data_IF_948275979183
#
_entry.id   IF_948275979183
#
_cell.length_a   1.000
_cell.length_b   1.000
_cell.length_c   1.000
_cell.angle_alpha   90.00
_cell.angle_beta   90.00
_cell.angle_gamma   90.00
#
_symmetry.space_group_name_H-M   'P 1'
#
loop_
_entity.id
_entity.type
_entity.pdbx_description
1 polymer ?
#
# COMPACT_ATOMS: atom_id res chain seq x y z
N UNK A 1 3.90 44.66 18.77
CA UNK A 1 3.42 43.66 18.75
C UNK A 1 5.09 42.78 18.45
N UNK A 2 5.69 42.49 18.99
CA UNK A 2 7.26 42.24 18.76
C UNK A 2 6.22 40.39 18.19
N UNK A 3 6.61 39.64 16.67
CA UNK A 3 6.52 38.44 16.85
C UNK A 3 7.48 37.70 17.37
N UNK A 4 7.90 36.93 18.62
CA UNK A 4 8.79 35.85 18.71
C UNK A 4 8.84 35.23 17.97
N UNK A 5 10.24 35.39 17.45
CA UNK A 5 11.06 34.47 16.32
C UNK A 5 11.24 33.28 16.92
N UNK A 6 10.28 32.08 16.23
CA UNK A 6 10.70 30.99 17.11
C UNK A 6 12.55 30.58 16.68
N UNK A 7 13.07 30.51 17.73
CA UNK A 7 14.53 30.08 17.73
C UNK A 7 14.34 28.87 17.24
N UNK A 8 14.32 28.25 15.98
CA UNK A 8 14.14 27.09 15.49
C UNK A 8 15.28 26.87 14.35
N UNK A 9 16.35 26.65 15.13
CA UNK A 9 17.95 26.29 14.39
C UNK A 9 18.04 24.68 14.56
N UNK A 10 17.80 23.78 13.01
CA UNK A 10 17.58 22.48 13.07
C UNK A 10 19.06 22.02 12.73
N UNK A 11 19.06 20.93 13.45
CA UNK A 11 20.65 20.12 13.20
C UNK A 11 19.89 18.95 12.42
N UNK A 12 20.68 19.35 11.12
CA UNK A 12 20.28 18.97 9.76
C UNK A 12 21.30 17.35 9.70
N UNK A 13 20.50 16.46 9.41
CA UNK A 13 20.50 15.16 8.99
C UNK A 13 20.04 14.80 7.90
N UNK A 14 20.32 13.78 7.60
CA UNK A 14 20.31 12.74 5.98
C UNK A 14 18.42 12.36 5.70
N UNK A 15 17.85 12.43 7.46
CA UNK A 15 16.70 12.10 7.57
C UNK A 15 15.60 13.66 7.46
N UNK A 16 16.26 14.27 7.76
CA UNK A 16 15.45 15.43 8.31
C UNK A 16 15.51 16.36 7.35
N UNK A 17 16.66 16.30 5.94
CA UNK A 17 16.92 17.62 5.18
C UNK A 17 15.73 17.65 4.33
N UNK A 18 15.04 16.87 3.67
CA UNK A 18 14.03 17.06 2.74
C UNK A 18 12.72 17.68 3.58
N UNK A 19 12.57 17.61 4.48
CA UNK A 19 11.29 18.44 5.39
C UNK A 19 12.20 19.35 6.00
N UNK A 20 12.86 20.24 6.61
CA UNK A 20 13.88 21.11 6.33
C UNK A 20 13.70 22.34 5.22
N UNK A 21 14.24 21.48 4.16
CA UNK A 21 14.39 22.12 2.44
C UNK A 21 12.77 22.59 1.71
N UNK A 22 11.72 22.51 2.30
CA UNK A 22 10.44 22.72 2.13
C UNK A 22 10.29 24.33 3.20
N UNK A 23 10.26 24.65 4.33
CA UNK A 23 10.28 25.74 4.54
C UNK A 23 11.11 27.05 4.43
N UNK A 24 12.75 25.91 4.17
CA UNK A 24 13.85 27.11 3.54
C UNK A 24 13.67 27.97 2.11
N UNK A 25 13.44 26.71 1.34
CA UNK A 25 12.57 27.36 -0.02
C UNK A 25 11.53 28.36 -0.30
N UNK A 26 10.23 28.37 0.79
CA UNK A 26 9.77 29.36 0.99
C UNK A 26 10.33 30.43 1.54
N UNK A 27 11.17 30.21 2.50
CA UNK A 27 11.58 31.48 2.85
C UNK A 27 12.60 32.34 1.83
N UNK A 28 13.26 31.46 1.04
CA UNK A 28 14.42 31.72 -0.02
C UNK A 28 13.45 32.91 -1.48
N UNK A 29 12.07 32.06 -1.48
CA UNK A 29 10.75 32.45 -2.44
C UNK A 29 10.61 33.52 -1.96
N UNK A 30 10.20 34.18 -0.98
CA UNK A 30 9.76 35.19 0.34
C UNK A 30 10.57 36.19 -0.56
N UNK A 31 12.32 35.91 -0.32
CA UNK A 31 13.35 37.08 -0.28
C UNK A 31 13.91 37.00 -1.96
N UNK A 32 13.07 36.65 -3.13
CA UNK A 32 13.27 36.48 -4.18
C UNK A 32 15.12 35.92 -4.10
N UNK A 33 15.36 35.38 -3.57
CA UNK A 33 16.78 34.75 -3.71
C UNK A 33 16.93 32.98 -4.32
N UNK A 34 15.72 32.71 -4.05
CA UNK A 34 15.13 31.37 -4.24
C UNK A 34 16.01 30.74 -5.59
N UNK A 35 15.57 31.54 -6.96
CA UNK A 35 16.13 31.17 -8.27
C UNK A 35 17.56 31.54 -8.36
N UNK A 36 18.06 32.10 -7.83
CA UNK A 36 19.78 32.80 -7.59
C UNK A 36 20.06 31.69 -6.78
N UNK A 37 19.93 30.74 -5.44
CA UNK A 37 20.36 29.68 -4.87
C UNK A 37 20.12 28.51 -5.82
N UNK A 38 19.35 28.41 -6.90
CA UNK A 38 19.02 26.94 -7.09
C UNK A 38 19.65 27.35 -8.75
N UNK A 39 20.52 28.31 -9.16
CA UNK A 39 21.59 28.42 -10.43
C UNK A 39 19.60 28.32 -11.50
N UNK A 40 18.86 28.79 -11.59
CA UNK A 40 18.20 28.83 -12.27
C UNK A 40 18.16 30.33 -13.38
N UNK A 41 18.69 31.42 -12.45
CA UNK A 41 19.48 32.31 -13.59
C UNK A 41 21.06 32.18 -13.55
N UNK A 42 21.88 32.40 -14.31
CA UNK A 42 23.27 32.71 -14.72
C UNK A 42 23.27 34.08 -14.35
N UNK A 43 24.61 33.88 -13.43
CA UNK A 43 24.90 35.57 -12.73
C UNK A 43 26.07 36.32 -14.12
N UNK A 44 24.56 37.37 -13.83
CA UNK A 44 24.58 38.35 -14.43
C UNK A 44 26.14 39.06 -14.97
N UNK A 45 26.39 39.47 -16.14
CA UNK A 45 28.19 39.91 -16.63
C UNK A 45 28.00 41.20 -15.97
N UNK A 46 28.90 41.28 -15.18
CA UNK A 46 28.48 43.05 -14.65
C UNK A 46 29.32 44.32 -15.66
N UNK A 47 29.88 43.67 -16.40
CA UNK A 47 30.30 44.97 -17.12
C UNK A 47 28.91 44.91 -18.09
N UNK A 48 28.25 44.46 -18.77
CA UNK A 48 27.18 44.34 -19.45
C UNK A 48 25.97 44.93 -18.60
N UNK A 49 25.76 44.59 -17.43
CA UNK A 49 24.16 44.64 -16.90
C UNK A 49 24.64 44.64 -15.39
N UNK A 50 25.07 46.01 -15.05
CA UNK A 50 25.50 46.32 -13.71
C UNK A 50 25.11 46.24 -12.30
N UNK A 51 23.60 46.47 -12.86
CA UNK A 51 22.51 47.05 -11.78
C UNK A 51 22.02 45.45 -11.81
N UNK A 52 21.77 44.71 -12.66
CA UNK A 52 21.61 42.93 -12.20
C UNK A 52 22.64 42.32 -11.32
N UNK A 53 23.58 42.69 -12.00
CA UNK A 53 24.91 41.68 -11.26
C UNK A 53 24.69 42.41 -9.65
N UNK A 54 24.14 43.22 -9.71
CA UNK A 54 24.63 44.23 -7.86
C UNK A 54 23.32 43.47 -7.17
N UNK A 55 22.35 43.49 -7.85
CA UNK A 55 21.16 42.66 -7.19
C UNK A 55 21.43 41.20 -6.97
N UNK A 56 21.77 40.31 -8.17
CA UNK A 56 22.63 38.92 -7.94
C UNK A 56 23.01 39.05 -6.60
N UNK A 57 24.21 39.42 -6.80
CA UNK A 57 25.04 39.34 -5.38
C UNK A 57 24.24 39.43 -3.97
N UNK A 58 23.53 40.82 -4.24
CA UNK A 58 22.80 40.80 -2.54
C UNK A 58 21.96 40.15 -2.29
N UNK A 59 21.07 39.19 -3.76
CA UNK A 59 20.43 37.81 -3.36
C UNK A 59 20.72 37.24 -3.18
N UNK A 60 21.96 36.63 -2.76
CA UNK A 60 23.07 35.78 -2.77
C UNK A 60 23.30 35.57 -1.20
N UNK A 61 23.73 37.06 -0.66
CA UNK A 61 24.38 37.34 0.08
C UNK A 61 23.13 37.08 1.06
N UNK A 62 22.24 37.80 1.15
CA UNK A 62 20.79 37.52 1.36
C UNK A 62 20.39 36.39 2.10
N UNK A 63 20.37 34.96 0.78
CA UNK A 63 20.00 34.13 0.68
C UNK A 63 21.25 33.05 2.10
N UNK A 64 22.67 33.56 1.78
CA UNK A 64 23.29 33.08 2.92
C UNK A 64 23.21 33.05 4.23
N UNK A 65 22.90 34.39 4.51
CA UNK A 65 22.53 34.93 5.58
C UNK A 65 20.99 34.29 6.42
N UNK A 66 20.16 34.10 5.77
CA UNK A 66 18.72 33.74 5.98
C UNK A 66 19.56 31.82 6.00
N UNK A 67 19.82 31.29 5.52
CA UNK A 67 20.31 30.12 5.35
C UNK A 67 20.88 29.55 7.15
N UNK A 68 22.55 29.98 7.14
CA UNK A 68 22.73 30.25 8.29
C UNK A 68 22.00 30.61 9.51
N UNK A 69 21.05 31.46 9.81
CA UNK A 69 20.24 31.71 11.10
C UNK A 69 19.24 30.44 11.25
N UNK A 70 19.07 29.58 10.03
CA UNK A 70 18.21 28.52 10.52
C UNK A 70 19.02 27.31 10.70
N UNK A 71 20.15 27.40 10.73
CA UNK A 71 21.23 25.85 11.08
C UNK A 71 21.70 25.95 12.55
N UNK A 72 21.87 25.01 13.11
CA UNK A 72 22.28 24.33 14.48
C UNK A 72 23.87 24.77 14.50
N UNK A 73 24.39 24.98 15.89
CA UNK A 73 25.71 25.06 15.69
C UNK A 73 26.82 24.05 15.30
N UNK A 74 26.13 22.75 15.17
CA UNK A 74 26.86 21.37 14.67
C UNK A 74 27.04 21.59 13.10
N UNK A 75 25.77 22.12 12.29
CA UNK A 75 25.53 22.42 11.42
C UNK A 75 26.62 23.43 10.96
N UNK A 76 26.50 24.65 11.98
CA UNK A 76 27.62 25.17 11.65
C UNK A 76 28.93 25.14 11.47
N UNK A 77 29.74 24.34 12.10
CA UNK A 77 30.73 23.61 12.53
C UNK A 77 31.41 23.28 11.58
N UNK A 78 30.58 22.42 10.86
CA UNK A 78 30.78 21.41 9.63
C UNK A 78 30.75 22.75 8.57
N UNK A 79 29.93 23.30 8.51
CA UNK A 79 29.81 24.50 7.24
C UNK A 79 31.25 25.10 7.45
N UNK A 80 31.50 25.31 8.32
CA UNK A 80 33.15 26.61 8.74
C UNK A 80 33.90 25.91 8.71
N UNK A 81 34.16 24.29 8.64
CA UNK A 81 34.98 23.16 8.71
C UNK A 81 35.38 22.79 6.88
N UNK A 82 34.25 23.21 6.16
CA UNK A 82 33.87 22.43 4.92
C UNK A 82 34.11 23.60 3.67
N UNK A 83 33.67 24.33 4.24
CA UNK A 83 33.00 26.01 2.88
C UNK A 83 34.75 26.58 3.05
N UNK A 84 34.98 26.82 1.83
CA UNK A 84 35.86 27.68 1.22
C UNK A 84 35.90 29.15 1.66
N UNK A 85 37.05 29.73 2.47
CA UNK A 85 37.04 31.27 2.75
C UNK A 85 36.32 32.07 1.55
N UNK A 86 36.54 31.65 0.41
CA UNK A 86 36.53 32.28 -0.70
C UNK A 86 35.07 32.51 -1.22
N UNK A 87 33.91 31.15 -0.83
CA UNK A 87 32.75 30.90 -0.31
C UNK A 87 31.62 31.71 0.59
N UNK A 88 32.57 32.44 1.34
CA UNK A 88 31.75 33.26 2.35
C UNK A 88 30.89 34.33 1.93
N UNK A 89 30.04 34.03 2.89
CA UNK A 89 28.69 35.06 2.21
C UNK A 89 27.73 34.72 0.73
N UNK A 90 28.40 33.47 0.57
CA UNK A 90 27.83 32.82 -0.92
C UNK A 90 26.64 31.92 -0.83
N UNK A 91 25.38 32.22 -1.11
CA UNK A 91 24.05 31.55 -0.72
C UNK A 91 24.21 30.62 -1.90
N UNK A 92 24.79 30.59 -3.30
CA UNK A 92 24.81 29.51 -3.78
C UNK A 92 25.52 28.34 -3.29
N UNK A 93 26.73 28.46 -2.90
CA UNK A 93 27.82 27.61 -2.38
C UNK A 93 27.40 27.05 -0.80
N UNK A 94 26.61 27.76 -0.36
CA UNK A 94 26.44 27.20 1.41
C UNK A 94 24.86 25.86 0.97
N UNK A 95 24.39 26.76 -0.37
CA UNK A 95 22.94 25.73 -0.60
C UNK A 95 23.56 24.19 -1.48
N UNK A 96 24.44 24.53 -2.45
CA UNK A 96 24.92 23.17 -2.71
C UNK A 96 25.91 22.15 -1.76
N UNK A 97 26.71 22.86 -0.61
CA UNK A 97 26.98 21.63 0.53
C UNK A 97 25.99 20.89 0.93
N UNK A 98 25.39 21.82 1.55
CA UNK A 98 23.83 21.41 2.51
C UNK A 98 23.09 20.34 1.65
N UNK A 99 23.33 20.78 0.14
CA UNK A 99 22.37 19.64 -0.14
C UNK A 99 23.31 18.37 -0.78
N UNK A 100 24.50 18.57 -0.72
CA UNK A 100 25.88 17.64 -1.12
C UNK A 100 25.82 16.76 0.01
N UNK A 101 25.74 17.30 1.01
CA UNK A 101 25.65 16.54 2.80
C UNK A 101 24.96 15.82 3.13
N UNK A 102 23.54 16.36 2.72
CA UNK A 102 21.96 16.20 3.49
C UNK A 102 21.19 15.60 3.01
N UNK A 103 21.01 15.45 1.51
CA UNK A 103 19.90 15.35 0.45
C UNK A 103 19.83 13.66 0.62
N UNK A 104 20.56 13.02 1.07
CA UNK A 104 20.54 11.35 0.79
C UNK A 104 20.52 11.45 -0.65
N UNK A 105 21.68 10.58 -0.97
CA UNK A 105 21.93 10.47 -2.31
C UNK A 105 23.09 9.91 -2.99
N UNK A 106 24.28 9.69 -1.59
CA UNK A 106 25.55 9.10 -2.12
C UNK A 106 24.85 7.66 -2.04
N UNK A 107 25.87 6.38 -2.32
CA UNK A 107 25.76 4.97 -2.67
C UNK A 107 25.60 4.70 -1.11
N UNK A 108 26.12 4.96 -0.28
CA UNK A 108 25.92 4.42 1.06
C UNK A 108 24.48 4.43 1.80
N UNK A 109 24.37 5.80 1.64
CA UNK A 109 22.72 6.33 1.71
C UNK A 109 21.17 5.34 1.11
N UNK A 110 21.85 5.39 -0.09
CA UNK A 110 20.92 4.34 -0.94
C UNK A 110 20.81 3.01 -0.49
N UNK A 111 21.71 2.48 -0.36
CA UNK A 111 22.50 1.05 0.13
C UNK A 111 21.37 0.65 1.25
N UNK A 112 21.95 1.53 2.36
CA UNK A 112 21.61 1.56 3.71
C UNK A 112 20.16 1.41 3.86
N UNK A 113 19.22 2.20 2.99
CA UNK A 113 17.81 2.16 3.00
C UNK A 113 16.71 1.25 2.06
N UNK A 114 17.82 0.74 1.21
CA UNK A 114 17.23 -0.42 0.42
C UNK A 114 17.32 -1.94 1.28
N UNK A 115 18.75 -1.67 2.17
CA UNK A 115 18.79 -2.73 3.33
C UNK A 115 17.87 -2.86 4.31
N UNK A 116 17.30 -1.51 4.93
CA UNK A 116 16.22 -1.44 5.68
C UNK A 116 15.03 -2.27 5.16
N UNK A 117 14.93 -1.82 4.27
CA UNK A 117 13.83 -2.09 3.62
C UNK A 117 13.69 -3.62 2.92
N UNK A 118 14.71 -4.03 2.91
CA UNK A 118 14.94 -5.52 2.46
C UNK A 118 15.24 -6.61 3.71
N UNK A 119 15.78 -6.24 4.99
CA UNK A 119 15.26 -6.70 6.23
C UNK A 119 14.64 -7.00 6.65
N UNK A 120 13.51 -6.01 6.64
CA UNK A 120 12.68 -5.69 7.21
C UNK A 120 11.29 -7.53 7.11
N UNK A 121 11.17 -7.53 8.17
CA UNK A 121 10.68 -9.05 8.22
C UNK A 121 9.68 -8.74 8.86
N UNK A 122 8.20 -9.38 8.27
CA UNK A 122 7.01 -9.33 8.97
C UNK A 122 6.90 -9.97 10.65
N UNK A 123 5.96 -9.35 11.35
CA UNK A 123 5.98 -10.17 12.96
C UNK A 123 4.53 -10.10 13.39
N UNK A 124 3.90 -8.98 13.08
CA UNK A 124 2.60 -8.65 13.41
C UNK A 124 1.92 -7.33 12.72
N UNK A 125 0.90 -7.33 12.16
CA UNK A 125 0.35 -5.92 11.18
C UNK A 125 0.22 -4.61 11.53
N UNK A 126 0.24 -4.82 13.03
CA UNK A 126 0.59 -3.29 13.82
C UNK A 126 1.62 -2.75 13.74
N UNK A 127 2.93 -3.66 14.02
CA UNK A 127 4.33 -3.31 14.14
C UNK A 127 4.88 -2.92 12.07
N UNK A 128 3.82 -4.22 11.47
CA UNK A 128 4.60 -4.16 10.24
C UNK A 128 4.30 -3.05 9.27
N UNK A 129 3.81 -2.81 9.49
CA UNK A 129 2.79 -1.43 8.72
C UNK A 129 3.64 -0.28 8.77
N UNK A 130 3.50 0.45 10.31
CA UNK A 130 4.49 1.40 10.52
C UNK A 130 6.07 1.72 10.60
N UNK A 131 6.60 -0.33 10.15
CA UNK A 131 7.83 -0.58 9.76
C UNK A 131 8.08 -0.12 8.41
N UNK A 132 7.17 -0.50 7.74
CA UNK A 132 7.55 -0.67 5.90
C UNK A 132 7.29 0.75 5.50
N UNK A 133 6.17 1.46 6.11
CA UNK A 133 6.12 2.88 5.52
C UNK A 133 7.33 3.60 6.27
N UNK A 134 7.96 4.00 7.17
CA UNK A 134 9.22 4.21 7.43
C UNK A 134 10.82 4.06 6.57
N UNK A 135 10.34 2.23 6.14
CA UNK A 135 11.31 1.94 5.38
C UNK A 135 11.10 2.49 4.38
N UNK A 136 10.13 2.75 3.67
CA UNK A 136 9.82 3.13 2.10
C UNK A 136 9.89 4.52 2.07
N UNK A 137 9.55 5.75 3.53
CA UNK A 137 10.12 7.06 3.38
C UNK A 137 11.58 7.13 3.27
N UNK A 138 12.46 6.38 4.00
CA UNK A 138 13.95 6.03 3.93
C UNK A 138 14.61 5.95 2.44
N UNK A 139 13.70 4.97 2.05
CA UNK A 139 14.22 4.79 0.41
C UNK A 139 13.76 6.55 -0.40
N UNK A 140 12.98 6.86 -0.55
CA UNK A 140 12.23 8.54 -0.77
C UNK A 140 13.53 9.57 -0.52
N UNK A 141 14.28 9.27 0.86
CA UNK A 141 14.60 10.56 1.60
C UNK A 141 16.22 10.46 0.57
N UNK A 142 16.37 9.16 0.71
CA UNK A 142 17.77 8.69 0.07
C UNK A 142 18.18 8.79 -1.07
N UNK A 143 17.28 9.59 -2.07
CA UNK A 143 16.82 9.47 -3.41
C UNK A 143 16.77 8.63 -4.33
N UNK A 144 16.79 7.33 -3.56
CA UNK A 144 16.56 6.02 -4.96
C UNK A 144 14.60 6.79 -5.14
N UNK A 145 15.05 6.23 -6.71
CA UNK A 145 13.76 6.11 -7.55
C UNK A 145 13.22 4.71 -7.45
N UNK A 146 12.85 4.05 -7.23
CA UNK A 146 11.68 2.96 -7.67
C UNK A 146 10.39 3.03 -7.76
N UNK A 147 10.17 2.43 -9.18
CA UNK A 147 8.75 2.43 -9.73
C UNK A 147 7.90 1.62 -8.12
N UNK A 148 6.48 2.19 -8.26
CA UNK A 148 5.78 2.12 -7.22
C UNK A 148 5.60 0.22 -6.87
N UNK A 149 5.21 -0.29 -7.89
CA UNK A 149 4.82 -1.46 -8.33
C UNK A 149 5.68 -2.56 -7.69
N UNK A 150 6.76 -2.09 -7.83
CA UNK A 150 8.32 -2.87 -7.60
C UNK A 150 8.06 -2.98 -5.97
N UNK A 151 7.79 -1.66 -5.63
CA UNK A 151 7.34 -1.49 -4.14
C UNK A 151 6.62 -2.26 -3.40
N UNK A 152 5.44 -2.13 -3.97
CA UNK A 152 4.50 -3.36 -3.32
C UNK A 152 4.50 -4.03 -4.02
N UNK A 153 5.09 -4.83 -4.98
CA UNK A 153 5.39 -6.32 -5.41
C UNK A 153 6.48 -6.88 -4.32
N UNK A 154 7.27 -6.02 -3.58
CA UNK A 154 8.46 -6.57 -2.84
C UNK A 154 7.54 -6.77 -1.25
N UNK A 155 6.94 -5.44 -0.93
CA UNK A 155 6.28 -5.55 0.05
C UNK A 155 5.53 -6.54 0.62
N UNK A 156 4.27 -6.76 -0.60
CA UNK A 156 3.58 -7.88 -0.79
C UNK A 156 4.48 -9.41 -0.97
N UNK A 157 5.45 -9.43 -1.21
CA UNK A 157 6.54 -10.38 -0.99
C UNK A 157 6.92 -11.13 0.95
N UNK A 158 6.69 -10.28 1.61
CA UNK A 158 7.12 -10.69 3.19
C UNK A 158 6.03 -10.47 3.78
N UNK A 159 4.84 -10.45 3.61
CA UNK A 159 3.41 -10.82 3.80
C UNK A 159 3.40 -12.43 4.27
N UNK A 160 3.19 -13.27 4.82
CA UNK A 160 2.81 -14.52 5.41
C UNK A 160 1.83 -15.16 4.80
N UNK A 161 1.72 -16.37 4.52
CA UNK A 161 1.18 -17.07 3.42
C UNK A 161 -0.54 -16.67 3.70
N UNK A 162 -1.19 -16.11 4.76
CA UNK A 162 -2.74 -15.57 5.34
C UNK A 162 -3.04 -14.61 4.51
N UNK A 163 -2.11 -13.83 4.24
CA UNK A 163 -2.16 -12.61 2.90
C UNK A 163 -2.64 -13.31 1.61
N UNK A 164 -2.06 -14.49 1.02
CA UNK A 164 -2.48 -14.97 0.04
C UNK A 164 -3.58 -14.30 -0.97
N UNK A 165 -4.73 -14.26 -0.44
CA UNK A 165 -6.07 -13.65 -0.72
C UNK A 165 -5.77 -12.16 -1.38
N UNK A 166 -5.01 -11.39 -0.45
CA UNK A 166 -5.25 -9.96 -0.58
C UNK A 166 -3.57 -9.45 -1.75
N UNK A 167 -3.09 -10.38 -1.46
CA UNK A 167 -1.59 -10.17 -2.53
C UNK A 167 -2.24 -11.02 -4.03
N UNK A 168 -3.23 -11.47 -3.98
CA UNK A 168 -3.43 -11.96 -5.74
C UNK A 168 -4.66 -10.85 -5.87
N UNK A 169 -5.51 -10.40 -4.66
CA UNK A 169 -6.20 -9.25 -5.57
C UNK A 169 -5.37 -8.20 -5.69
N UNK A 170 -4.41 -7.81 -5.45
CA UNK A 170 -3.76 -6.65 -5.50
C UNK A 170 -2.92 -7.01 -6.60
N UNK A 171 -2.61 -8.10 -7.23
CA UNK A 171 -1.68 -8.43 -8.34
C UNK A 171 -2.88 -8.66 -9.66
N UNK A 172 -3.70 -8.91 -9.57
CA UNK A 172 -4.88 -9.14 -10.20
C UNK A 172 -5.53 -7.57 -10.84
N UNK A 173 -5.59 -6.50 -9.95
CA UNK A 173 -5.55 -5.44 -10.51
C UNK A 173 -4.41 -4.95 -11.48
N UNK A 174 -5.40 -4.56 -12.63
CA UNK A 174 -4.86 -4.10 -13.65
C UNK A 174 -4.43 -1.77 -13.25
N UNK A 175 -5.26 -1.85 -12.28
CA UNK A 175 -4.93 0.07 -11.59
C UNK A 175 -3.54 -0.51 -11.34
N UNK A 176 -2.46 0.68 -11.50
CA UNK A 176 -1.38 0.94 -10.98
C UNK A 176 -1.53 1.81 -9.63
N UNK A 177 -1.17 1.07 -8.96
CA UNK A 177 -1.50 1.61 -6.89
C UNK A 177 -0.27 2.02 -6.65
N UNK A 178 -0.36 3.35 -5.96
CA UNK A 178 0.86 3.51 -4.90
C UNK A 178 1.10 3.13 -3.89
N UNK A 179 2.05 3.21 -3.46
CA UNK A 179 2.68 2.41 -2.04
C UNK A 179 1.55 2.23 -1.04
N UNK A 180 1.18 4.02 -0.84
CA UNK A 180 0.58 4.02 0.29
C UNK A 180 -1.32 3.56 -0.21
N UNK A 181 -1.56 3.56 -1.28
CA UNK A 181 -2.76 3.16 -1.39
C UNK A 181 -2.95 1.29 -1.19
N UNK A 182 -2.12 0.93 -1.56
CA UNK A 182 -2.03 -0.73 -1.35
C UNK A 182 -1.87 -0.87 0.35
N UNK A 183 -0.65 0.03 1.25
CA UNK A 183 -1.04 0.29 2.49
C UNK A 183 -2.26 0.41 3.36
N UNK A 184 -3.52 1.16 2.89
CA UNK A 184 -4.33 1.57 3.04
C UNK A 184 -5.51 0.40 3.03
N UNK A 185 -5.55 -0.30 1.78
CA UNK A 185 -6.03 -1.56 1.07
C UNK A 185 -5.55 -2.82 2.54
N UNK A 186 -4.53 -2.77 2.91
CA UNK A 186 -4.08 -3.79 3.54
C UNK A 186 -4.58 -3.57 5.22
N UNK A 187 -4.43 -2.33 5.33
CA UNK A 187 -5.39 -1.96 6.69
C UNK A 187 -6.49 -2.38 6.79
N UNK A 188 -7.64 -1.83 5.49
CA UNK A 188 -8.78 -2.18 5.54
C UNK A 188 -8.78 -4.05 5.90
N UNK A 189 -8.13 -4.82 5.03
CA UNK A 189 -7.79 -5.95 4.82
C UNK A 189 -8.12 -6.95 5.86
N UNK A 190 -6.88 -6.13 6.85
CA UNK A 190 -7.00 -6.69 8.14
C UNK A 190 -8.11 -6.54 9.27
N UNK A 191 -8.86 -5.13 8.88
CA UNK A 191 -9.92 -5.19 10.08
C UNK A 191 -11.24 -5.82 9.56
N UNK A 192 -11.05 -6.45 8.22
CA UNK A 192 -12.34 -6.50 8.04
C UNK A 192 -12.42 -8.32 7.94
N UNK A 193 -10.94 -9.36 8.41
CA UNK A 193 -10.73 -10.50 8.25
C UNK A 193 -10.45 -10.76 9.72
N UNK A 194 -10.49 -9.68 10.57
CA UNK A 194 -9.84 -10.25 11.70
C UNK A 194 -7.81 -10.82 12.21
N UNK A 195 -7.66 -10.08 11.15
CA UNK A 195 -6.06 -10.70 11.34
C UNK A 195 -4.94 -10.59 12.35
N UNK A 196 -5.59 -9.37 12.90
CA UNK A 196 -4.91 -8.55 14.11
C UNK A 196 -3.85 -9.38 15.10
N UNK A 197 -3.57 -10.88 14.84
CA UNK A 197 -2.67 -11.35 15.82
C UNK A 197 -1.86 -11.79 15.14
N UNK A 198 -0.81 -12.37 16.50
CA UNK A 198 0.48 -12.59 16.31
C UNK A 198 0.96 -13.55 15.39
N UNK A 199 1.48 -13.49 14.30
CA UNK A 199 2.41 -14.62 13.18
C UNK A 199 2.40 -15.52 13.88
N UNK A 200 1.28 -16.67 14.01
CA UNK A 200 1.53 -18.07 14.06
C UNK A 200 2.32 -18.93 13.51
N UNK A 201 3.38 -18.91 13.99
CA UNK A 201 4.51 -20.27 13.14
C UNK A 201 3.51 -21.65 13.33
N UNK A 202 2.39 -21.78 12.53
CA UNK A 202 2.00 -23.43 12.30
C UNK A 202 1.01 -23.16 10.87
N UNK A 203 1.73 -23.57 9.90
CA UNK A 203 0.52 -23.55 8.84
C UNK A 203 -0.51 -24.61 9.23
N UNK A 204 -1.92 -24.14 9.51
CA UNK A 204 -2.85 -24.56 9.25
C UNK A 204 -3.85 -23.81 8.26
N UNK A 205 -3.92 -24.38 7.05
CA UNK A 205 -5.07 -23.48 6.12
C UNK A 205 -6.47 -23.22 6.36
N UNK A 206 -6.62 -22.23 7.17
CA UNK A 206 -7.87 -21.32 7.74
C UNK A 206 -7.91 -21.31 6.08
N UNK A 207 -9.06 -21.77 5.12
CA UNK A 207 -9.80 -21.16 4.24
C UNK A 207 -10.42 -19.58 4.61
N UNK A 208 -10.15 -18.27 4.29
CA UNK A 208 -10.74 -17.71 4.30
C UNK A 208 -11.71 -17.26 3.44
N UNK A 209 -12.97 -18.03 3.44
CA UNK A 209 -14.34 -17.55 2.83
C UNK A 209 -14.54 -16.36 2.25
N UNK A 210 -14.22 -15.76 1.54
CA UNK A 210 -14.88 -14.17 1.20
C UNK A 210 -16.13 -14.69 1.26
N UNK A 211 -17.33 -14.01 1.72
CA UNK A 211 -18.85 -14.03 1.92
C UNK A 211 -19.18 -13.43 0.13
N UNK A 212 -19.73 -14.40 -0.72
CA UNK A 212 -20.63 -14.19 -1.22
C UNK A 212 -21.66 -15.36 -0.80
N UNK A 213 -23.18 -14.37 -0.35
CA UNK A 213 -24.04 -15.16 -0.13
C UNK A 213 -24.50 -16.14 -1.01
N UNK A 214 -24.40 -17.89 -0.50
CA UNK A 214 -24.97 -19.26 -1.45
C UNK A 214 -24.60 -20.13 -0.48
N UNK A 215 -25.10 -19.91 0.42
CA UNK A 215 -25.09 -21.34 1.38
C UNK A 215 -25.57 -22.44 0.90
N UNK A 216 -24.63 -23.09 0.53
CA UNK A 216 -24.06 -24.39 0.10
C UNK A 216 -23.05 -25.29 0.64
N UNK A 217 -23.13 -25.50 2.13
CA UNK A 217 -22.40 -26.41 2.04
C UNK A 217 -22.74 -27.47 3.16
N UNK A 218 -22.72 -28.69 1.86
CA UNK A 218 -22.78 -29.82 2.68
C UNK A 218 -21.08 -30.24 3.22
N UNK A 219 -21.35 -30.67 4.58
CA UNK A 219 -19.61 -32.01 4.93
C UNK A 219 -20.73 -32.86 5.08
N UNK A 220 -20.01 -33.96 3.56
CA UNK A 220 -19.81 -35.11 4.02
C UNK A 220 -19.08 -35.23 5.35
N UNK A 221 -19.29 -35.96 6.31
CA UNK A 221 -18.93 -36.74 7.23
C UNK A 221 -20.05 -37.75 8.22
N UNK A 222 -20.37 -38.54 8.56
CA UNK A 222 -21.03 -39.45 9.09
C UNK A 222 -20.37 -39.24 11.16
N UNK A 223 -21.45 -38.39 11.73
CA UNK A 223 -21.66 -38.55 13.06
C UNK A 223 -22.73 -37.86 12.99
N UNK A 224 -24.39 -37.54 12.63
CA UNK A 224 -25.37 -36.77 12.62
C UNK A 224 -25.47 -36.72 14.64
N UNK A 225 -25.30 -35.23 14.38
CA UNK A 225 -26.49 -35.06 16.27
C UNK A 225 -27.66 -35.28 15.47
N UNK A 226 -28.03 -36.30 16.27
CA UNK A 226 -29.46 -36.73 16.71
C UNK A 226 -30.21 -35.46 17.59
N UNK A 227 -31.98 -34.95 17.29
CA UNK A 227 -32.09 -34.03 17.46
C UNK A 227 -32.74 -34.44 18.80
N UNK A 228 -32.14 -33.84 20.18
CA UNK A 228 -32.83 -34.02 21.24
C UNK A 228 -34.23 -34.20 21.72
N UNK A 229 -35.09 -33.32 21.06
CA UNK A 229 -35.94 -33.45 21.43
C UNK A 229 -37.31 -34.79 20.14
N UNK A 230 -37.11 -34.85 19.28
CA UNK A 230 -37.80 -35.79 18.22
C UNK A 230 -36.59 -36.98 18.09
N UNK A 231 -35.43 -37.04 18.32
CA UNK A 231 -34.50 -38.14 18.34
C UNK A 231 -34.26 -38.56 16.89
N UNK A 232 -34.52 -38.13 16.00
CA UNK A 232 -34.28 -38.01 14.44
C UNK A 232 -32.83 -37.40 14.29
N UNK A 233 -32.36 -37.82 13.09
CA UNK A 233 -30.62 -37.65 12.79
C UNK A 233 -30.87 -36.27 11.65
N UNK A 234 -29.93 -35.23 11.32
CA UNK A 234 -30.38 -34.26 10.13
C UNK A 234 -30.56 -32.98 10.70
N UNK A 235 -31.20 -32.78 11.61
CA UNK A 235 -31.50 -31.24 12.44
C UNK A 235 -31.25 -31.01 13.51
N UNK A 236 -30.82 -30.38 14.14
CA UNK A 236 -30.45 -29.59 15.39
C UNK A 236 -31.86 -29.00 16.13
N UNK A 237 -32.01 -28.98 17.73
CA UNK A 237 -33.62 -28.43 18.40
C UNK A 237 -34.01 -27.48 17.81
N UNK A 238 -33.43 -26.55 17.36
CA UNK A 238 -33.64 -25.26 16.88
C UNK A 238 -34.84 -24.97 15.10
N UNK A 239 -34.23 -26.16 14.90
CA UNK A 239 -35.69 -26.48 13.55
C UNK A 239 -35.97 -27.57 13.52
N UNK A 240 -36.77 -28.41 14.77
CA UNK A 240 -37.19 -29.69 14.75
C UNK A 240 -38.39 -29.15 14.74
N UNK A 241 -39.27 -29.29 13.29
CA UNK A 241 -40.64 -29.50 13.26
C UNK A 241 -41.78 -29.80 14.10
N UNK A 242 -41.19 -31.16 15.02
CA UNK A 242 -42.00 -31.66 15.63
C UNK A 242 -42.49 -30.40 16.80
N UNK A 243 -41.02 -29.97 17.49
CA UNK A 243 -41.22 -28.81 18.25
C UNK A 243 -42.05 -27.39 17.96
N UNK A 244 -41.73 -27.20 16.78
CA UNK A 244 -41.82 -25.85 15.72
C UNK A 244 -42.78 -25.80 14.44
N UNK A 245 -44.25 -26.95 14.94
CA UNK A 245 -44.66 -27.08 13.67
C UNK A 245 -45.18 -25.86 12.42
N UNK A 246 -44.94 -24.70 13.38
CA UNK A 246 -44.81 -23.53 12.15
C UNK A 246 -44.51 -23.45 11.58
N UNK A 247 -42.73 -23.86 11.88
CA UNK A 247 -41.76 -23.57 10.74
C UNK A 247 -41.76 -24.99 9.42
N UNK A 248 -42.61 -25.57 9.47
CA UNK A 248 -42.93 -27.30 8.70
C UNK A 248 -42.87 -26.66 7.17
N UNK A 249 -42.63 -27.04 6.07
CA UNK A 249 -42.42 -26.60 4.98
C UNK A 249 -44.11 -27.08 4.51
N UNK A 250 -44.95 -26.16 4.41
CA UNK A 250 -46.30 -26.75 4.04
C UNK A 250 -47.08 -27.05 2.73
N UNK A 251 -45.86 -27.41 1.70
CA UNK A 251 -46.48 -28.11 0.36
C UNK A 251 -45.76 -29.13 -0.28
N UNK A 252 -45.88 -30.16 -1.09
CA UNK A 252 -45.65 -31.24 -1.43
C UNK A 252 -44.22 -31.14 -2.32
N UNK A 253 -44.00 -30.32 -2.96
CA UNK A 253 -42.58 -29.85 -4.05
C UNK A 253 -41.66 -29.86 -2.93
N UNK A 254 -41.54 -29.05 -1.84
CA UNK A 254 -40.21 -29.13 -1.32
C UNK A 254 -39.44 -30.15 -1.05
N UNK A 255 -40.09 -31.48 -0.98
CA UNK A 255 -39.66 -32.58 -0.64
C UNK A 255 -39.31 -33.06 -1.43
N UNK A 256 -39.51 -32.93 -2.93
CA UNK A 256 -38.81 -33.41 -4.41
C UNK A 256 -37.33 -33.05 -4.55
N UNK A 257 -37.57 -31.85 -4.35
CA UNK A 257 -36.18 -31.01 -5.24
C UNK A 257 -34.51 -31.79 -4.56
N UNK A 258 -34.74 -32.42 -3.55
CA UNK A 258 -33.57 -33.40 -2.98
C UNK A 258 -32.78 -34.69 -4.08
N UNK A 259 -34.44 -35.23 -4.68
CA UNK A 259 -33.87 -36.80 -5.54
C UNK A 259 -33.72 -36.50 -6.55
N UNK A 260 -33.93 -35.29 -7.07
CA UNK A 260 -33.94 -35.30 -8.93
C UNK A 260 -32.31 -34.14 -9.11
N UNK A 261 -31.66 -33.65 -8.11
CA UNK A 261 -30.49 -33.39 -8.23
C UNK A 261 -29.34 -34.24 -7.98
N UNK A 262 -29.65 -35.58 -7.31
CA UNK A 262 -28.72 -36.69 -6.97
C UNK A 262 -28.79 -37.30 -8.64
N UNK A 263 -29.69 -37.37 -9.07
CA UNK A 263 -29.34 -38.10 -10.34
C UNK A 263 -29.11 -37.81 -11.41
N UNK A 264 -28.94 -36.13 -11.46
CA UNK A 264 -27.91 -36.07 -12.42
C UNK A 264 -26.79 -35.61 -12.61
N UNK A 265 -25.84 -35.80 -11.40
CA UNK A 265 -24.76 -36.12 -10.94
C UNK A 265 -23.97 -37.28 -11.15
N UNK A 266 -24.71 -38.70 -10.54
CA UNK A 266 -24.27 -39.57 -11.22
C UNK A 266 -24.72 -40.17 -12.56
N UNK A 267 -25.51 -39.81 -13.29
CA UNK A 267 -24.81 -39.51 -14.57
C UNK A 267 -24.18 -38.90 -15.52
N UNK A 268 -23.23 -37.87 -14.87
CA UNK A 268 -22.36 -37.14 -15.30
C UNK A 268 -20.95 -37.66 -15.45
N UNK A 269 -20.64 -38.12 -13.97
CA UNK A 269 -19.06 -38.89 -13.86
C UNK A 269 -18.95 -39.97 -14.51
N UNK A 270 -19.42 -40.68 -15.90
CA UNK A 270 -19.33 -41.80 -16.09
C UNK A 270 -19.06 -41.28 -17.85
N UNK A 271 -18.68 -39.96 -18.31
CA UNK A 271 -18.66 -39.62 -19.26
C UNK A 271 -17.44 -38.20 -19.81
N UNK A 272 -16.81 -37.49 -18.49
CA UNK A 272 -15.62 -36.70 -18.13
C UNK A 272 -16.11 -35.24 -19.40
N UNK A 273 -17.30 -35.74 -20.37
CA UNK A 273 -17.76 -34.37 -20.98
C UNK A 273 -18.43 -33.42 -20.30
N UNK A 274 -18.10 -31.79 -20.28
CA UNK A 274 -19.04 -31.37 -19.60
C UNK A 274 -19.85 -30.41 -20.67
N UNK A 275 -19.77 -30.63 -22.08
CA UNK A 275 -20.09 -30.16 -23.21
C UNK A 275 -21.21 -30.38 -23.14
N UNK A 276 -22.70 -31.08 -22.62
CA UNK A 276 -23.90 -30.96 -22.29
C UNK A 276 -24.61 -30.66 -21.08
N UNK A 277 -25.35 -30.10 -21.28
CA UNK A 277 -26.62 -29.73 -20.07
C UNK A 277 -27.82 -29.93 -20.09
N UNK A 278 -28.81 -30.05 -19.34
CA UNK A 278 -29.80 -30.27 -19.42
C UNK A 278 -31.24 -28.68 -18.58
N UNK A 279 -31.64 -28.22 -19.00
CA UNK A 279 -32.67 -26.96 -18.65
C UNK A 279 -33.91 -27.62 -18.10
N UNK A 280 -34.48 -26.45 -17.64
CA UNK A 280 -35.84 -26.94 -16.49
C UNK A 280 -36.56 -27.79 -16.77
N UNK A 281 -37.04 -27.92 -18.21
CA UNK A 281 -37.69 -28.25 -18.56
C UNK A 281 -37.61 -30.13 -19.09
N UNK A 282 -36.30 -30.16 -19.17
CA UNK A 282 -35.62 -31.52 -19.23
C UNK A 282 -35.37 -31.84 -20.32
N UNK A 283 -35.16 -30.87 -21.22
CA UNK A 283 -34.04 -30.64 -22.88
C UNK A 283 -32.76 -30.45 -22.61
N UNK A 284 -31.87 -31.51 -23.42
CA UNK A 284 -30.84 -31.50 -23.09
C UNK A 284 -30.22 -30.85 -24.38
N UNK A 285 -29.23 -29.94 -23.80
CA UNK A 285 -28.42 -29.16 -25.10
C UNK A 285 -26.71 -29.16 -25.26
N UNK A 286 -25.74 -29.00 -25.94
CA UNK A 286 -24.86 -28.92 -26.27
C UNK A 286 -24.32 -27.14 -26.25
N UNK A 287 -23.16 -27.58 -25.42
CA UNK A 287 -22.21 -26.04 -25.15
C UNK A 287 -22.37 -25.37 -26.66
N UNK A 288 -22.16 -25.76 -27.87
CA UNK A 288 -21.79 -25.55 -28.92
C UNK A 288 -23.11 -25.05 -29.93
N UNK A 289 -23.84 -25.37 -29.39
CA UNK A 289 -24.96 -25.50 -29.92
C UNK A 289 -25.91 -23.80 -29.52
N UNK A 290 -25.46 -23.03 -28.52
CA UNK A 290 -25.42 -22.38 -27.45
C UNK A 290 -25.49 -20.73 -28.55
N UNK A 291 -26.86 -20.26 -29.17
CA UNK A 291 -26.40 -18.71 -29.52
C UNK A 291 -27.01 -18.01 -28.94
N UNK A 292 -26.34 -16.67 -28.42
CA UNK A 292 -27.47 -15.92 -28.28
C UNK A 292 -27.78 -14.52 -29.02
N UNK A 293 -29.26 -14.18 -28.98
CA UNK A 293 -29.35 -13.33 -29.83
C UNK A 293 -29.33 -12.13 -29.74
N UNK A 294 -28.83 -11.55 -31.03
CA UNK A 294 -28.20 -9.98 -31.61
C UNK A 294 -26.80 -10.25 -30.45
N UNK A 295 -26.20 -11.75 -30.90
CA UNK A 295 -24.88 -11.64 -31.14
C UNK A 295 -24.33 -11.93 -32.60
N UNK A 296 -23.37 -11.32 -32.96
CA UNK A 296 -22.89 -11.73 -34.47
C UNK A 296 -21.82 -12.87 -34.17
N UNK A 297 -21.25 -13.78 -34.44
CA UNK A 297 -20.48 -15.10 -34.52
C UNK A 297 -19.62 -15.10 -35.71
N UNK A 298 -18.52 -14.67 -36.05
CA UNK A 298 -17.95 -15.11 -37.18
C UNK A 298 -16.64 -16.42 -37.60
#
# INVERSE_FOLDING_TARGET
MAVEARDTRIVLTNDNYAQWLIPMEAKLHKLKSLHVVMEKIPAPDPEKDKDNAKLYVKLNEDAYAEIVQYLSLEVLAYVSATLPITDKFNGVAIWKLLKSHYAGGDLASQTTALAKFNHLAFTLIAKFIPDIRSANQAINMSGCIFDDRIRVNQMLSKLPSEFQSFRDIISMGNEHHSFEAVLKKLENYVAMNNLDHEASSIATSRSVQTAMNSRSEKPNNSSGSVCEHCKTPGHRISNCWKKFPEKAPKSHQAHMAISDNANQLASQEIEGDYSWFRTADGVRHHVNEMRFENVKYY
#
